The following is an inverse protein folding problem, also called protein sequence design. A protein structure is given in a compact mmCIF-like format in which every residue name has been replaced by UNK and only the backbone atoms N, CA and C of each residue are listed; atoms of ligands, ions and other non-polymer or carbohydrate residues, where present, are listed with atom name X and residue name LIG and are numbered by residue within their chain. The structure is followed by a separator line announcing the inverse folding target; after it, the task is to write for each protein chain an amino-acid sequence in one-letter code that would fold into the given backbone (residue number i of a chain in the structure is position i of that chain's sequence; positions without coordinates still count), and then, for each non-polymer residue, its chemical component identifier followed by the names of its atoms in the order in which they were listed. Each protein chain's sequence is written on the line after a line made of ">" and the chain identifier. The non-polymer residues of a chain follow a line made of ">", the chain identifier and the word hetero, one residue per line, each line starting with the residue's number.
data_IF_496812057721
#
_entry.id   IF_496812057721
#
_cell.length_a   1.000
_cell.length_b   1.000
_cell.length_c   1.000
_cell.angle_alpha   90.00
_cell.angle_beta   90.00
_cell.angle_gamma   90.00
#
_symmetry.space_group_name_H-M   'P 1'
#
loop_
_entity.id
_entity.type
_entity.pdbx_description
1 polymer ?
#
# COMPACT_ATOMS: atom_id res chain seq x y z
N UNK A 1 -14.59 6.85 -10.42
CA UNK A 1 -13.32 5.91 -9.82
C UNK A 1 -12.44 5.86 -11.35
N UNK A 2 -10.88 5.45 -10.94
CA UNK A 2 -10.25 5.64 -12.33
C UNK A 2 -10.50 3.73 -12.67
N UNK A 3 -10.84 3.41 -13.90
CA UNK A 3 -10.94 1.75 -14.45
C UNK A 3 -9.87 1.25 -15.58
N UNK A 4 -9.66 0.14 -15.22
CA UNK A 4 -8.80 -0.40 -16.42
C UNK A 4 -10.06 -1.39 -16.97
N UNK A 5 -10.18 -1.40 -18.43
CA UNK A 5 -10.87 -2.48 -18.67
C UNK A 5 -12.36 -2.41 -18.74
N UNK A 6 -12.85 -1.56 -18.64
CA UNK A 6 -14.37 -1.30 -17.96
C UNK A 6 -14.57 -1.74 -16.10
N UNK A 7 -13.68 -1.91 -15.43
CA UNK A 7 -13.89 -2.00 -13.89
C UNK A 7 -12.85 -0.98 -13.00
N UNK A 8 -13.31 -0.94 -12.08
CA UNK A 8 -12.95 0.17 -11.24
C UNK A 8 -11.34 -0.34 -10.66
N UNK A 9 -10.43 0.29 -10.85
CA UNK A 9 -9.08 -0.15 -9.99
C UNK A 9 -9.15 -1.26 -9.07
N UNK A 10 -9.98 -0.54 -8.00
CA UNK A 10 -10.42 -0.89 -6.81
C UNK A 10 -11.18 -2.43 -6.50
N UNK A 11 -11.53 -3.11 -8.04
CA UNK A 11 -12.13 -4.23 -7.78
C UNK A 11 -11.13 -5.29 -8.05
N UNK A 12 -9.69 -5.10 -8.76
CA UNK A 12 -8.85 -5.58 -8.93
C UNK A 12 -8.25 -5.89 -7.14
N UNK A 13 -8.38 -5.20 -6.57
CA UNK A 13 -7.19 -5.02 -5.49
C UNK A 13 -8.46 -6.05 -4.41
N UNK A 14 -9.79 -5.57 -4.35
CA UNK A 14 -11.29 -6.20 -3.65
C UNK A 14 -10.99 -7.76 -3.82
N UNK A 15 -10.67 -8.01 -5.08
CA UNK A 15 -10.92 -9.45 -5.83
C UNK A 15 -9.51 -10.21 -4.74
N UNK A 16 -8.27 -9.63 -4.84
CA UNK A 16 -7.63 -10.11 -4.54
C UNK A 16 -7.78 -10.35 -2.98
N UNK A 17 -7.74 -9.80 -2.62
CA UNK A 17 -8.27 -9.49 -1.03
C UNK A 17 -9.03 -10.41 -0.45
N UNK A 18 -10.18 -10.71 -0.99
CA UNK A 18 -11.24 -11.65 -1.14
C UNK A 18 -10.40 -13.15 -1.19
N UNK A 19 -9.51 -13.27 -1.84
CA UNK A 19 -8.96 -14.50 -2.19
C UNK A 19 -8.13 -15.05 -1.30
N UNK A 20 -8.19 -14.28 0.22
CA UNK A 20 -6.54 -14.76 0.77
C UNK A 20 -7.70 -15.03 2.38
N UNK A 21 -7.02 -15.98 2.86
CA UNK A 21 -8.14 -16.39 3.40
C UNK A 21 -7.65 -15.87 4.82
N UNK A 22 -6.53 -15.49 5.34
CA UNK A 22 -5.67 -14.60 6.80
C UNK A 22 -6.43 -12.94 6.49
N UNK A 23 -7.41 -12.45 5.76
CA UNK A 23 -7.99 -11.03 5.62
C UNK A 23 -9.47 -11.51 6.09
N UNK A 24 -10.06 -10.77 7.30
CA UNK A 24 -10.66 -11.15 7.68
C UNK A 24 -11.93 -10.28 7.03
N UNK A 25 -11.27 -8.48 6.78
CA UNK A 25 -11.78 -7.43 6.32
C UNK A 25 -11.44 -6.80 5.71
N UNK A 26 -12.14 -5.43 5.18
CA UNK A 26 -11.69 -4.59 3.65
C UNK A 26 -11.73 -3.13 4.57
N UNK A 27 -10.84 -2.57 4.88
CA UNK A 27 -11.27 -0.92 5.02
C UNK A 27 -11.21 -0.37 4.23
N UNK A 28 -11.53 0.96 3.45
CA UNK A 28 -11.32 1.88 2.39
C UNK A 28 -11.86 3.17 3.23
N UNK A 29 -10.56 3.50 3.21
CA UNK A 29 -10.34 4.95 3.53
C UNK A 29 -10.58 5.89 2.50
N UNK A 30 -10.93 6.81 2.57
CA UNK A 30 -11.23 7.81 1.49
C UNK A 30 -12.00 9.26 2.04
N UNK A 31 -11.41 10.55 0.84
CA UNK A 31 -12.05 11.96 1.66
C UNK A 31 -13.49 11.69 1.51
N UNK A 32 -14.01 13.20 2.24
CA UNK A 32 -15.44 13.71 2.14
C UNK A 32 -15.74 13.71 0.58
N UNK A 33 -15.13 14.61 -0.25
CA UNK A 33 -15.27 14.71 -1.09
C UNK A 33 -15.57 13.42 -2.21
N UNK A 34 -15.10 12.03 -2.14
CA UNK A 34 -15.42 10.88 -2.82
C UNK A 34 -16.12 10.12 -1.93
N UNK A 35 -16.39 9.95 -0.57
CA UNK A 35 -17.05 9.12 0.23
C UNK A 35 -18.77 8.49 -0.62
N UNK A 36 -19.34 9.30 -1.26
CA UNK A 36 -20.69 9.23 -1.79
C UNK A 36 -20.55 8.31 -2.77
N UNK A 37 -19.03 8.37 -3.92
CA UNK A 37 -18.86 7.32 -4.60
C UNK A 37 -18.64 6.05 -4.52
N UNK A 38 -17.82 6.20 -3.06
CA UNK A 38 -17.57 5.14 -2.75
C UNK A 38 -18.70 4.02 -2.23
N UNK A 39 -19.62 5.11 -1.44
CA UNK A 39 -20.68 4.08 -0.88
C UNK A 39 -22.03 3.84 -1.93
N UNK A 40 -21.64 4.33 -3.32
CA UNK A 40 -22.34 3.46 -4.37
C UNK A 40 -21.76 2.48 -5.18
N UNK A 41 -20.26 2.65 -4.85
CA UNK A 41 -19.51 1.37 -5.80
C UNK A 41 -19.68 0.19 -4.62
N UNK A 42 -19.46 0.20 -2.82
CA UNK A 42 -19.69 -0.42 -2.47
C UNK A 42 -21.48 -1.42 -2.41
N UNK A 43 -22.54 -0.58 -2.92
CA UNK A 43 -23.62 -1.83 -3.00
C UNK A 43 -23.10 -2.32 -4.40
N UNK A 44 -22.36 -2.38 -5.36
CA UNK A 44 -22.15 -3.48 -6.68
C UNK A 44 -21.18 -4.61 -6.09
N UNK A 45 -20.55 -4.70 -5.19
CA UNK A 45 -19.47 -5.63 -4.76
C UNK A 45 -20.06 -6.78 -4.83
N UNK A 46 -19.56 -7.83 -5.40
CA UNK A 46 -20.19 -9.25 -4.59
C UNK A 46 -18.96 -9.92 -4.27
N UNK A 47 -18.68 -9.92 -3.00
CA UNK A 47 -17.91 -10.33 -1.92
C UNK A 47 -18.15 -10.60 -1.03
N UNK A 48 -18.05 -11.68 -0.12
CA UNK A 48 -17.63 -12.45 1.15
C UNK A 48 -17.67 -11.35 2.36
N UNK A 49 -16.40 -11.12 2.42
CA UNK A 49 -15.51 -10.49 3.38
C UNK A 49 -16.32 -8.79 3.42
N UNK A 50 -16.54 -8.08 4.81
CA UNK A 50 -17.07 -7.54 5.06
C UNK A 50 -16.08 -6.10 4.77
N UNK A 51 -16.97 -5.03 3.95
CA UNK A 51 -16.13 -3.38 3.50
C UNK A 51 -16.78 -2.63 4.42
N UNK A 52 -15.94 -2.41 5.31
CA UNK A 52 -16.57 -0.59 6.17
C UNK A 52 -15.37 0.55 5.16
N UNK A 53 -16.42 1.38 4.74
CA UNK A 53 -15.94 2.62 4.34
C UNK A 53 -15.67 3.53 5.78
N UNK A 54 -14.49 4.42 5.15
CA UNK A 54 -14.10 5.48 6.30
C UNK A 54 -13.63 6.74 5.70
N UNK A 55 -14.84 7.86 6.25
CA UNK A 55 -14.57 9.04 5.45
C UNK A 55 -13.21 9.76 6.79
N UNK A 56 -12.19 10.32 5.79
CA UNK A 56 -11.33 10.49 6.68
C UNK A 56 -11.53 12.10 7.09
N UNK A 57 -12.61 12.79 6.45
CA UNK A 57 -12.95 13.91 6.84
C UNK A 57 -12.62 15.13 6.15
N UNK A 58 -11.59 14.94 5.01
CA UNK A 58 -10.90 15.82 4.33
C UNK A 58 -11.69 16.29 3.10
N UNK A 59 -10.98 17.52 2.82
CA UNK A 59 -12.36 17.80 1.11
C UNK A 59 -11.36 18.35 0.55
N UNK A 60 -9.98 18.23 0.87
CA UNK A 60 -9.27 19.40 -0.61
C UNK A 60 -7.40 18.74 -0.02
N UNK A 61 -7.16 18.98 -1.14
CA UNK A 61 -5.35 18.69 -0.93
C UNK A 61 -4.55 19.38 0.22
N UNK A 62 -5.04 20.47 0.79
CA UNK A 62 -4.27 21.13 1.72
C UNK A 62 -4.36 20.74 2.89
N UNK A 63 -5.95 19.98 3.42
CA UNK A 63 -6.15 19.48 4.64
C UNK A 63 -5.85 17.89 4.96
N UNK A 64 -5.59 17.38 3.67
CA UNK A 64 -5.07 16.06 3.27
C UNK A 64 -4.39 15.00 4.92
N UNK A 65 -4.95 14.31 5.30
CA UNK A 65 -3.20 13.53 6.44
C UNK A 65 -2.65 12.50 5.45
N UNK A 66 -2.49 12.47 4.65
CA UNK A 66 -1.82 11.93 3.66
C UNK A 66 -1.46 10.57 4.19
N UNK A 67 -0.99 9.42 3.65
CA UNK A 67 -1.38 7.97 3.29
C UNK A 67 -0.94 7.35 4.52
N UNK A 68 -0.07 8.05 5.32
CA UNK A 68 0.20 7.25 6.55
C UNK A 68 -0.68 8.11 7.74
N UNK A 69 -1.25 9.04 7.90
CA UNK A 69 -2.21 9.60 8.25
C UNK A 69 -3.26 9.22 8.40
N UNK A 70 -3.82 8.56 7.06
CA UNK A 70 -5.02 7.78 6.54
C UNK A 70 -5.39 6.61 7.08
N UNK A 71 -4.32 5.67 7.69
CA UNK A 71 -4.03 4.28 8.02
C UNK A 71 -4.11 4.71 9.47
N UNK A 72 -3.43 5.75 10.35
CA UNK A 72 -3.27 6.12 11.63
C UNK A 72 -5.21 6.36 12.35
N UNK A 73 -5.73 6.86 11.42
CA UNK A 73 -7.14 7.33 11.54
C UNK A 73 -8.09 6.15 11.26
N UNK A 74 -7.53 5.39 10.67
CA UNK A 74 -8.64 4.37 10.23
C UNK A 74 -8.04 3.26 11.66
N UNK A 75 -7.07 3.27 12.24
CA UNK A 75 -6.64 2.21 13.29
C UNK A 75 -7.32 2.91 14.73
N UNK A 76 -7.11 4.31 14.83
CA UNK A 76 -7.86 5.22 15.63
C UNK A 76 -9.21 4.59 15.77
N UNK A 77 -10.12 4.87 15.08
CA UNK A 77 -11.35 5.03 14.75
C UNK A 77 -12.12 3.71 15.07
N UNK A 78 -10.99 2.86 14.30
CA UNK A 78 -11.45 1.10 14.80
C UNK A 78 -11.23 0.75 16.13
N UNK A 79 -10.28 1.60 16.40
CA UNK A 79 -9.59 0.51 17.95
C UNK A 79 -8.69 -0.69 17.72
N UNK A 80 -8.26 -0.96 16.17
CA UNK A 80 -7.82 -1.91 15.58
C UNK A 80 -6.14 -2.65 16.73
N UNK A 81 -6.48 -3.61 16.65
CA UNK A 81 -5.21 -4.38 17.73
C UNK A 81 -4.68 -5.25 16.91
N UNK A 82 -5.31 -5.82 15.11
CA UNK A 82 -4.51 -6.67 14.36
C UNK A 82 -3.62 -6.38 13.49
N UNK A 83 -2.65 -7.55 13.13
CA UNK A 83 -2.06 -7.16 12.38
C UNK A 83 -2.53 -6.60 10.77
N UNK A 84 -2.22 -5.67 9.76
CA UNK A 84 -2.50 -4.52 9.08
C UNK A 84 -1.98 -4.85 7.98
N UNK A 85 -2.90 -4.89 6.49
CA UNK A 85 -2.16 -4.84 5.41
C UNK A 85 -3.00 -3.86 4.94
N UNK A 86 -2.09 -2.92 4.41
CA UNK A 86 -2.04 -1.69 3.84
C UNK A 86 -1.55 -1.57 2.04
N UNK A 87 -2.69 -1.11 1.35
CA UNK A 87 -2.18 -1.01 0.12
C UNK A 87 -2.91 0.25 -0.82
N UNK A 88 -2.05 0.55 -1.18
CA UNK A 88 -2.72 1.94 -2.27
C UNK A 88 -3.60 1.46 -3.30
N UNK A 89 -4.68 2.37 -3.04
CA UNK A 89 -5.94 2.19 -4.14
C UNK A 89 -5.42 2.45 -5.64
N UNK A 90 -4.40 2.94 -6.17
CA UNK A 90 -3.82 2.98 -7.17
C UNK A 90 -3.18 1.98 -7.88
N UNK A 91 -2.88 0.96 -6.90
CA UNK A 91 -2.16 -0.38 -7.53
C UNK A 91 -2.72 -1.55 -8.43
N UNK A 92 -2.42 -1.61 -9.05
CA UNK A 92 -2.66 -2.51 -9.86
C UNK A 92 -1.71 -3.16 -10.37
N UNK A 93 -1.84 -4.95 -10.07
CA UNK A 93 -0.60 -5.72 -9.80
C UNK A 93 -1.37 -7.26 -10.09
N UNK A 94 -0.72 -8.29 -10.88
CA UNK A 94 -0.90 -9.17 -11.55
C UNK A 94 -0.99 -10.62 -10.68
N UNK A 95 0.42 -10.25 -9.81
CA UNK A 95 0.82 -11.26 -8.61
C UNK A 95 -0.18 -11.47 -7.74
N UNK A 96 0.40 -12.79 -6.97
CA UNK A 96 -0.55 -13.45 -5.72
C UNK A 96 -0.27 -12.78 -4.28
N UNK A 97 -1.12 -11.96 -3.80
CA UNK A 97 -1.38 -11.87 -2.53
C UNK A 97 -0.97 -12.78 -1.50
N UNK A 98 -1.67 -13.69 -1.40
CA UNK A 98 -1.95 -15.04 -0.61
C UNK A 98 -0.16 -15.39 -0.44
N UNK A 99 0.64 -15.71 -1.37
CA UNK A 99 2.22 -15.58 -1.31
C UNK A 99 2.78 -14.53 -0.28
N UNK A 100 2.68 -13.31 -0.34
CA UNK A 100 3.00 -12.24 0.23
C UNK A 100 2.28 -12.16 1.62
N UNK A 101 1.20 -12.60 2.16
CA UNK A 101 0.92 -12.61 2.87
C UNK A 101 1.42 -13.78 4.18
N UNK A 102 1.23 -14.83 3.16
CA UNK A 102 2.28 -15.97 4.11
C UNK A 102 3.61 -15.84 4.48
N UNK A 103 4.77 -15.24 3.20
CA UNK A 103 5.84 -14.57 3.39
C UNK A 103 5.87 -13.66 4.92
N UNK A 104 5.19 -12.73 5.07
CA UNK A 104 4.94 -11.36 6.17
C UNK A 104 4.39 -12.03 7.34
N UNK A 105 3.88 -13.44 7.51
CA UNK A 105 3.53 -14.12 8.76
C UNK A 105 4.48 -14.59 9.09
N UNK A 106 5.21 -15.32 8.38
CA UNK A 106 6.74 -15.81 8.20
C UNK A 106 7.83 -15.36 8.91
N UNK A 107 7.72 -13.69 8.82
CA UNK A 107 8.65 -13.01 9.64
C UNK A 107 8.40 -11.77 10.32
N UNK A 108 7.27 -12.21 10.77
CA UNK A 108 6.76 -11.85 12.12
C UNK A 108 7.14 -11.99 13.38
N UNK A 109 7.75 -10.86 14.51
CA UNK A 109 7.12 -9.82 14.52
C UNK A 109 7.45 -8.55 13.58
N UNK A 110 8.48 -8.54 12.80
CA UNK A 110 8.82 -7.87 11.62
C UNK A 110 7.87 -7.40 10.36
N UNK A 111 8.16 -6.11 9.92
CA UNK A 111 6.80 -5.51 9.07
C UNK A 111 7.66 -6.16 7.89
N UNK A 112 6.56 -6.34 6.82
CA UNK A 112 7.06 -6.95 5.73
C UNK A 112 6.68 -5.30 3.87
N UNK A 113 7.20 -5.31 3.54
CA UNK A 113 6.83 -4.72 2.21
C UNK A 113 7.35 -5.08 0.90
N UNK A 114 5.88 -4.73 0.41
CA UNK A 114 5.60 -5.43 -1.52
C UNK A 114 6.77 -4.61 -2.16
N UNK A 115 7.77 -5.04 -2.69
CA UNK A 115 8.61 -4.89 -3.77
C UNK A 115 8.33 -5.46 -5.05
N UNK A 116 8.42 -4.46 -6.19
CA UNK A 116 8.67 -4.70 -7.78
C UNK A 116 10.09 -4.44 -8.33
N UNK A 117 10.30 -5.45 -9.21
CA UNK A 117 11.75 -4.73 -9.61
C UNK A 117 11.69 -4.35 -11.78
N UNK A 118 12.18 -3.07 -11.25
CA UNK A 118 11.83 -2.01 -12.57
C UNK A 118 12.63 -2.82 -13.59
N UNK A 119 12.21 -2.65 -15.11
CA UNK A 119 13.38 -2.85 -16.29
C UNK A 119 14.52 -1.36 -15.73
N UNK A 120 14.08 -0.28 -15.76
CA UNK A 120 15.11 0.40 -16.16
C UNK A 120 15.27 0.98 -14.18
N UNK A 121 16.93 1.78 -14.48
CA UNK A 121 16.99 2.29 -13.28
C UNK A 121 16.23 3.69 -12.88
N UNK A 122 16.45 4.09 -14.36
CA UNK A 122 15.68 5.69 -14.53
C UNK A 122 14.64 6.05 -13.96
N UNK A 123 13.72 4.99 -14.37
CA UNK A 123 12.00 4.93 -13.78
C UNK A 123 11.82 4.98 -12.02
N UNK A 124 13.14 4.29 -11.49
CA UNK A 124 13.15 4.06 -10.47
C UNK A 124 13.05 5.19 -8.66
N UNK A 125 13.51 6.19 -9.72
CA UNK A 125 13.35 7.91 -9.26
C UNK A 125 11.92 7.95 -8.83
N UNK A 126 10.99 7.92 -9.72
CA UNK A 126 9.32 8.25 -8.70
C UNK A 126 9.24 7.52 -7.77
N UNK A 127 9.57 6.60 -6.86
CA UNK A 127 9.59 5.09 -6.24
C UNK A 127 9.95 5.15 -4.92
N UNK A 128 9.83 5.40 -3.53
CA UNK A 128 11.07 4.50 -2.99
C UNK A 128 11.48 3.44 -3.39
N UNK A 129 13.14 3.35 -2.89
CA UNK A 129 13.96 2.24 -3.77
C UNK A 129 14.09 1.57 -2.55
N UNK A 130 14.78 0.43 -2.77
CA UNK A 130 15.52 -0.17 -1.36
C UNK A 130 15.98 -1.30 -2.12
N UNK A 131 16.97 -1.61 -1.19
CA UNK A 131 18.04 -3.27 -1.32
C UNK A 131 17.85 -3.80 -0.10
N UNK A 132 18.01 -5.30 -0.75
CA UNK A 132 17.72 -6.19 0.29
C UNK A 132 18.85 -6.97 0.57
N UNK A 133 18.92 -7.50 1.36
CA UNK A 133 20.17 -8.78 2.17
C UNK A 133 20.08 -9.94 1.22
N UNK A 134 20.71 -10.96 1.47
CA UNK A 134 20.32 -12.62 1.92
C UNK A 134 19.06 -12.98 2.29
N UNK A 135 18.51 -12.35 3.80
CA UNK A 135 17.59 -13.10 3.74
C UNK A 135 16.66 -12.16 3.76
N UNK A 136 16.75 -11.21 2.85
CA UNK A 136 15.59 -10.32 2.29
C UNK A 136 14.97 -9.36 3.08
N UNK A 137 15.93 -8.91 4.34
CA UNK A 137 15.92 -7.71 5.04
C UNK A 137 16.37 -6.94 4.18
N UNK A 138 15.16 -5.67 4.07
CA UNK A 138 15.69 -4.20 4.20
C UNK A 138 16.90 -3.37 4.75
N UNK A 139 18.06 -3.42 3.94
CA UNK A 139 19.02 -2.87 4.26
C UNK A 139 19.69 -1.19 3.61
N UNK A 140 18.58 -1.11 2.93
CA UNK A 140 18.73 0.27 2.33
C UNK A 140 17.49 0.45 1.74
N UNK A 141 16.75 1.83 2.09
CA UNK A 141 15.22 2.18 1.79
C UNK A 141 15.20 3.66 1.30
N UNK A 142 15.12 4.66 0.28
CA UNK A 142 15.54 6.30 0.67
C UNK A 142 14.14 6.36 -0.64
N UNK A 143 13.40 7.33 -0.29
CA UNK A 143 11.93 7.50 -0.83
C UNK A 143 12.21 8.60 -2.12
N UNK A 144 11.82 8.36 -3.74
CA UNK A 144 12.34 9.33 -4.58
C UNK A 144 13.62 9.83 -4.78
N UNK A 145 14.90 8.96 -4.89
CA UNK A 145 15.78 9.08 -4.81
C UNK A 145 16.31 10.07 -6.51
N UNK A 146 16.88 11.28 -6.24
CA UNK A 146 17.70 11.70 -7.45
C UNK A 146 18.25 10.61 -8.22
N UNK A 147 19.09 9.74 -7.45
CA UNK A 147 19.65 8.77 -8.28
C UNK A 147 19.52 7.40 -7.60
N UNK A 148 19.03 6.80 -7.99
CA UNK A 148 18.34 5.64 -7.42
C UNK A 148 19.67 4.35 -7.55
N UNK A 149 19.58 3.76 -6.70
CA UNK A 149 20.66 3.00 -6.18
C UNK A 149 20.31 1.37 -6.39
N UNK A 150 19.07 0.97 -7.54
CA UNK A 150 18.14 -0.49 -6.49
C UNK A 150 17.36 -0.40 -7.85
N UNK A 151 16.77 -0.93 -8.70
CA UNK A 151 15.73 -1.24 -9.41
C UNK A 151 14.39 -2.04 -8.69
N UNK A 152 14.94 -2.23 -7.39
CA UNK A 152 13.63 -2.53 -6.62
C UNK A 152 13.17 -1.37 -5.97
N UNK A 153 11.75 -1.30 -5.85
CA UNK A 153 11.32 -0.05 -5.97
C UNK A 153 9.56 -0.69 -5.02
N UNK A 154 9.33 -0.09 -3.98
CA UNK A 154 7.81 -0.23 -2.95
C UNK A 154 7.03 0.07 -4.21
N UNK A 155 5.52 -0.66 -3.47
CA UNK A 155 4.65 -0.89 -4.24
C UNK A 155 3.59 -0.39 -3.79
N UNK A 156 3.91 0.48 -2.57
CA UNK A 156 2.68 0.76 -1.51
C UNK A 156 1.93 -0.25 -0.74
N UNK A 157 2.31 -1.29 -0.56
CA UNK A 157 1.83 -2.46 -0.41
C UNK A 157 2.98 -3.36 0.90
N UNK A 158 1.98 -3.36 2.40
CA UNK A 158 2.54 -3.05 3.54
C UNK A 158 1.97 -4.04 4.19
N UNK A 159 2.60 -5.21 4.97
CA UNK A 159 2.00 -5.87 6.13
C UNK A 159 2.99 -5.62 7.16
N UNK A 160 1.76 -4.95 8.25
CA UNK A 160 2.49 -4.05 9.60
C UNK A 160 1.94 -5.08 10.52
N UNK A 161 2.44 -5.89 11.93
CA UNK A 161 1.88 -6.84 12.79
C UNK A 161 1.55 -5.78 13.83
N UNK A 162 0.60 -6.55 14.53
CA UNK A 162 -0.28 -5.80 15.61
C UNK A 162 0.49 -4.95 16.52
N UNK A 163 1.97 -5.45 17.10
CA UNK A 163 2.82 -4.86 18.27
C UNK A 163 3.61 -3.82 17.06
N UNK A 164 3.43 -3.72 16.02
CA UNK A 164 4.20 -2.53 15.43
C UNK A 164 3.17 -1.21 15.29
N UNK A 165 1.94 -1.19 15.25
CA UNK A 165 0.68 -0.28 15.06
C UNK A 165 1.03 1.11 15.93
N UNK A 166 1.74 0.61 16.97
CA UNK A 166 2.02 2.10 17.81
C UNK A 166 2.89 3.08 17.01
N UNK A 167 3.71 2.54 16.09
CA UNK A 167 5.16 3.06 15.52
C UNK A 167 4.40 3.93 14.56
N UNK A 168 3.30 3.79 13.88
CA UNK A 168 2.63 4.75 13.14
C UNK A 168 2.36 6.07 13.87
N UNK A 169 1.63 5.68 14.83
CA UNK A 169 1.39 7.01 15.63
C UNK A 169 2.74 7.63 16.28
N UNK A 170 3.92 6.93 17.09
CA UNK A 170 5.37 7.41 16.65
C UNK A 170 5.80 8.33 15.75
N UNK A 171 5.74 8.06 14.78
CA UNK A 171 5.88 8.50 13.39
C UNK A 171 5.46 9.66 13.37
N UNK A 172 4.15 10.20 13.00
CA UNK A 172 3.33 11.35 12.91
C UNK A 172 3.65 12.14 13.91
N UNK A 173 3.94 11.91 15.49
CA UNK A 173 4.22 12.64 16.85
C UNK A 173 5.49 13.16 16.31
N UNK A 174 6.45 13.30 15.24
CA UNK A 174 7.76 13.59 15.44
C UNK A 174 7.79 14.90 14.26
N UNK A 175 6.51 14.32 14.03
CA UNK A 175 6.27 15.79 12.66
C UNK A 175 6.57 15.85 11.38
N UNK A 176 7.01 13.82 10.79
CA UNK A 176 7.57 13.53 9.44
C UNK A 176 6.31 13.97 8.98
N UNK A 177 6.71 14.18 7.47
CA UNK A 177 5.48 14.30 6.25
C UNK A 177 5.10 12.53 6.10
N UNK A 178 3.30 12.48 6.57
CA UNK A 178 2.59 11.61 6.73
C UNK A 178 2.38 11.51 5.06
N UNK A 179 2.95 11.73 3.76
CA UNK A 179 2.08 11.95 2.58
C UNK A 179 2.82 10.67 1.74
N UNK A 180 3.88 10.43 1.89
CA UNK A 180 5.12 9.61 1.21
C UNK A 180 5.29 8.33 2.30
N UNK A 181 4.45 7.15 2.10
CA UNK A 181 4.42 5.76 2.70
C UNK A 181 5.91 5.52 2.77
N UNK A 182 6.42 5.94 1.75
CA UNK A 182 7.77 5.93 1.78
C UNK A 182 8.98 6.58 2.97
N UNK A 183 8.70 7.42 3.32
CA UNK A 183 9.23 7.90 3.96
C UNK A 183 9.33 7.31 5.60
N UNK A 184 8.02 6.74 5.69
CA UNK A 184 7.50 5.91 6.86
C UNK A 184 8.33 4.61 6.96
N UNK A 185 8.33 4.04 5.85
CA UNK A 185 9.54 2.95 6.23
C UNK A 185 10.80 3.02 6.13
N UNK A 186 11.19 4.12 5.36
CA UNK A 186 12.69 4.37 5.87
C UNK A 186 12.96 4.80 7.72
N UNK A 187 12.11 5.41 8.20
CA UNK A 187 11.94 5.38 9.56
C UNK A 187 11.91 4.51 10.25
N UNK A 188 10.84 3.52 9.70
CA UNK A 188 10.21 1.95 10.47
C UNK A 188 11.50 0.97 10.48
N UNK A 189 12.86 0.93 9.08
CA UNK A 189 13.70 0.15 8.87
C UNK A 189 14.54 0.22 9.73
N UNK A 190 14.57 1.64 10.29
CA UNK A 190 15.64 2.00 11.88
C UNK A 190 15.54 1.91 13.24
N UNK A 191 14.16 1.54 13.38
CA UNK A 191 13.54 0.89 14.65
C UNK A 191 12.97 -0.41 14.94
N UNK A 192 13.08 -1.22 13.56
CA UNK A 192 12.93 -2.78 13.63
C UNK A 192 13.30 -3.15 12.43
N UNK A 193 13.77 -4.69 12.49
CA UNK A 193 13.45 -5.65 11.31
C UNK A 193 12.39 -5.18 10.10
N UNK A 194 13.17 -4.81 8.79
CA UNK A 194 11.86 -5.06 7.83
C UNK A 194 12.06 -5.72 7.02
N UNK A 195 11.14 -7.12 6.35
CA UNK A 195 11.59 -7.45 4.85
C UNK A 195 10.82 -7.24 3.94
N UNK A 196 11.31 -7.27 2.93
CA UNK A 196 10.72 -6.77 0.90
C UNK A 196 10.65 -8.30 0.35
N UNK A 197 9.15 -8.66 0.59
CA UNK A 197 8.83 -9.24 -0.76
C UNK A 197 8.77 -9.10 -2.19
N UNK A 198 9.43 -9.79 -3.12
CA UNK A 198 9.79 -9.31 -4.69
C UNK A 198 8.08 -9.75 -5.24
N UNK A 199 7.25 -9.09 -5.57
CA UNK A 199 6.48 -9.44 -6.72
C UNK A 199 6.80 -9.76 -8.12
N UNK A 200 6.10 -10.82 -8.94
CA UNK A 200 6.32 -11.31 -9.98
C UNK A 200 5.33 -10.91 -10.86
N UNK A 201 5.28 -10.99 -12.15
CA UNK A 201 4.25 -10.41 -13.34
C UNK A 201 3.96 -9.10 -13.40
N UNK A 202 3.18 -8.33 -13.26
CA UNK A 202 2.95 -6.83 -13.84
C UNK A 202 2.41 -6.08 -12.91
N UNK A 203 3.24 -5.12 -12.86
CA UNK A 203 2.54 -3.92 -11.78
C UNK A 203 2.63 -2.17 -12.12
N UNK A 204 1.15 -1.33 -11.67
CA UNK A 204 1.28 -0.10 -12.34
C UNK A 204 1.02 0.37 -11.38
N UNK A 205 1.35 1.54 -11.09
CA UNK A 205 1.05 2.58 -9.81
C UNK A 205 0.04 3.84 -11.28
N UNK A 206 -1.29 3.83 -10.88
CA UNK A 206 -1.92 4.61 -11.63
C UNK A 206 -2.37 5.88 -11.18
N UNK A 207 -1.42 6.31 -10.19
CA UNK A 207 -1.30 7.75 -9.85
C UNK A 207 -0.83 8.88 -10.95
N UNK A 208 -0.78 8.37 -12.16
CA UNK A 208 -0.56 9.27 -13.46
C UNK A 208 -1.42 8.84 -14.91
N UNK A 209 -1.34 9.53 -15.53
CA UNK A 209 -2.36 9.26 -16.54
C UNK A 209 -1.67 8.32 -17.71
N UNK A 210 -0.37 8.53 -17.68
CA UNK A 210 1.11 7.56 -18.35
C UNK A 210 0.60 6.22 -18.14
N UNK A 211 0.47 6.17 -16.70
CA UNK A 211 0.48 4.58 -16.37
C UNK A 211 -0.86 4.02 -16.42
N UNK A 212 -1.86 4.63 -15.90
CA UNK A 212 -3.14 4.64 -16.45
C UNK A 212 -3.35 3.94 -18.12
N UNK A 213 -3.06 4.63 -19.20
CA UNK A 213 -2.86 4.49 -20.56
C UNK A 213 -2.36 3.57 -20.59
N UNK A 214 -0.89 2.78 -19.97
CA UNK A 214 -0.10 1.76 -20.34
C UNK A 214 -0.76 0.19 -19.63
N UNK A 215 -1.54 0.71 -18.42
CA UNK A 215 -2.46 -0.35 -17.94
C UNK A 215 -3.61 -0.90 -18.64
N UNK A 216 -4.37 -0.47 -18.99
CA UNK A 216 -5.26 -0.23 -19.99
C UNK A 216 -5.03 -1.26 -21.57
N UNK A 217 -4.24 -1.33 -21.93
CA UNK A 217 -3.33 -1.78 -23.08
C UNK A 217 -2.76 -3.19 -22.82
N UNK A 218 -2.14 -3.26 -21.35
CA UNK A 218 -0.88 -4.07 -21.38
C UNK A 218 -1.69 -5.60 -20.17
N UNK A 219 -2.63 -4.39 -19.10
CA UNK A 219 -2.84 -5.47 -17.96
C UNK A 219 -3.79 -6.66 -18.31
N UNK A 220 -3.18 -7.84 -18.18
CA UNK A 220 -4.49 -8.93 -18.48
C UNK A 220 -4.88 -9.76 -17.40
#
# INVERSE_FOLDING_TARGET
>A
MLEVKGRPIIDYIVDKLESVPAVDGIIVVTNSKFIAKFRKWKKTLKIKKPVLLIDDLTKSNTDRLGAIGDVAFAIRKQRMQEDILVIGGDNLFSGGLAKFVDFAVSKRPAATIGLYKLRDLQDASSYGVAKLDRRKRVIYFEEKPAKPKSKLVAMCLYYIPAGCLKLIREYLKIGRKADATGNYIDWLKSRMNTYGFIFRGSWYDIGDFKYLTRAKKYFA
#
